data_IF_114663866425
#
_entry.id   IF_114663866425
#
_cell.length_a   1.000
_cell.length_b   1.000
_cell.length_c   1.000
_cell.angle_alpha   90.00
_cell.angle_beta   90.00
_cell.angle_gamma   90.00
#
_symmetry.space_group_name_H-M   'P 1'
#
loop_
_entity.id
_entity.type
_entity.pdbx_description
1 polymer ?
#
# COMPACT_ATOMS: atom_id res chain seq x y z
N UNK A 1 -25.95 -6.13 -9.05
CA UNK A 1 -26.57 -4.70 -9.79
C UNK A 1 -24.92 -4.19 -8.79
N UNK A 2 -24.16 -3.82 -9.29
CA UNK A 2 -23.06 -2.85 -8.71
C UNK A 2 -23.36 -1.23 -8.75
N UNK A 3 -23.88 -0.59 -7.48
CA UNK A 3 -24.24 0.60 -7.46
C UNK A 3 -22.86 1.43 -8.22
N UNK A 4 -22.21 1.96 -8.85
CA UNK A 4 -21.45 2.95 -8.96
C UNK A 4 -21.61 4.05 -8.12
N UNK A 5 -20.89 4.64 -7.10
CA UNK A 5 -21.15 6.02 -6.27
C UNK A 5 -20.85 6.66 -7.17
N UNK A 6 -21.87 7.56 -7.43
CA UNK A 6 -21.67 8.68 -8.56
C UNK A 6 -20.78 9.83 -7.79
N UNK A 7 -19.88 10.75 -8.68
CA UNK A 7 -19.00 11.30 -8.23
C UNK A 7 -17.47 11.09 -8.72
N UNK A 8 -17.59 11.51 -9.71
CA UNK A 8 -16.20 11.07 -10.09
C UNK A 8 -14.71 11.65 -9.75
N UNK A 9 -13.67 11.40 -10.03
CA UNK A 9 -12.52 12.38 -8.75
C UNK A 9 -12.41 13.54 -8.33
N UNK A 10 -12.95 14.55 -8.86
CA UNK A 10 -13.19 15.88 -8.92
C UNK A 10 -13.78 15.85 -7.36
N UNK A 11 -14.47 15.24 -7.06
CA UNK A 11 -15.17 15.43 -5.87
C UNK A 11 -14.79 14.37 -4.51
N UNK A 12 -13.79 13.82 -4.37
CA UNK A 12 -12.46 13.27 -3.57
C UNK A 12 -11.44 13.97 -2.98
N UNK A 13 -11.34 13.70 -1.96
CA UNK A 13 -9.79 14.19 -1.50
C UNK A 13 -8.69 13.51 -2.31
N UNK A 14 -7.87 14.16 -2.97
CA UNK A 14 -6.85 13.55 -3.83
C UNK A 14 -5.70 12.73 -2.82
N UNK A 15 -5.79 12.66 -1.69
CA UNK A 15 -4.62 11.94 -0.89
C UNK A 15 -5.38 10.98 -0.41
N UNK A 16 -6.33 10.41 0.53
CA UNK A 16 -6.89 9.93 0.83
C UNK A 16 -7.84 9.07 0.25
N UNK A 17 -8.54 9.71 -1.11
CA UNK A 17 -9.58 9.22 -2.16
C UNK A 17 -10.64 9.24 -1.26
N UNK A 18 -10.94 9.70 -0.27
CA UNK A 18 -12.28 9.44 0.49
C UNK A 18 -13.44 10.71 -0.05
N UNK A 19 -14.76 11.20 0.28
CA UNK A 19 -15.40 11.98 -0.03
C UNK A 19 -15.16 13.08 1.04
N UNK A 20 -15.38 14.07 0.67
CA UNK A 20 -14.90 15.46 1.72
C UNK A 20 -15.10 15.45 2.76
N UNK A 21 -16.29 14.89 3.23
CA UNK A 21 -17.25 14.72 4.52
C UNK A 21 -16.63 13.67 5.33
N UNK A 22 -16.05 12.70 4.63
CA UNK A 22 -15.56 11.67 5.38
C UNK A 22 -13.42 11.21 4.93
N UNK A 23 -13.30 12.84 5.04
CA UNK A 23 -11.93 13.23 4.62
C UNK A 23 -10.94 12.87 6.06
N UNK A 24 -9.86 11.83 5.99
CA UNK A 24 -9.33 12.08 7.18
C UNK A 24 -7.92 12.81 7.17
N UNK A 25 -7.46 13.40 6.39
CA UNK A 25 -6.20 13.93 6.06
C UNK A 25 -6.06 15.03 6.84
N UNK A 26 -6.34 15.97 7.78
CA UNK A 26 -6.00 16.94 8.61
C UNK A 26 -5.84 16.43 9.94
N UNK A 27 -6.36 14.68 10.52
CA UNK A 27 -5.88 14.80 11.53
C UNK A 27 -4.69 13.85 11.11
N UNK A 28 -4.27 13.27 9.88
CA UNK A 28 -3.40 12.59 9.39
C UNK A 28 -2.06 13.52 10.04
N UNK A 29 -0.85 12.84 10.85
CA UNK A 29 1.19 12.51 11.03
C UNK A 29 1.32 13.16 9.27
N UNK A 30 2.43 14.09 9.59
CA UNK A 30 3.77 13.49 8.56
C UNK A 30 4.53 13.33 9.17
N UNK A 31 5.20 11.97 8.38
CA UNK A 31 6.21 11.25 9.02
C UNK A 31 7.36 11.16 8.50
N UNK A 32 8.83 11.31 8.69
CA UNK A 32 9.75 11.31 7.90
C UNK A 32 10.45 9.64 8.20
N UNK A 33 10.53 9.18 7.14
CA UNK A 33 11.18 7.48 7.68
C UNK A 33 12.78 7.19 6.84
N UNK A 34 13.32 6.61 7.17
CA UNK A 34 14.50 6.06 6.79
C UNK A 34 14.21 4.78 5.71
N UNK A 35 12.82 4.30 5.94
CA UNK A 35 12.45 3.29 4.85
C UNK A 35 11.65 4.14 3.89
N UNK A 36 11.98 4.44 2.76
CA UNK A 36 11.36 4.93 1.48
C UNK A 36 10.97 4.16 0.43
N UNK A 37 9.32 3.74 0.67
CA UNK A 37 8.45 3.04 -0.17
C UNK A 37 8.01 3.83 -1.79
N UNK A 38 8.04 2.99 -2.82
CA UNK A 38 8.21 3.32 -3.91
C UNK A 38 7.08 2.87 -4.28
N UNK A 39 5.55 3.23 -4.55
CA UNK A 39 4.73 2.70 -4.89
C UNK A 39 4.67 2.13 -6.64
N UNK A 40 5.02 1.42 -7.19
CA UNK A 40 4.85 1.40 -8.70
C UNK A 40 3.57 1.04 -9.19
N UNK A 41 2.89 2.24 -9.44
CA UNK A 41 1.53 1.99 -9.39
C UNK A 41 0.93 1.52 -11.15
N UNK A 42 0.03 0.49 -11.18
CA UNK A 42 -0.25 0.47 -12.38
C UNK A 42 -1.10 1.46 -13.01
N UNK A 43 -1.06 2.12 -14.29
CA UNK A 43 -2.20 3.33 -14.73
C UNK A 43 -3.75 3.44 -14.30
N UNK A 44 -4.07 2.03 -14.16
CA UNK A 44 -5.79 1.98 -13.83
C UNK A 44 -5.78 2.14 -12.29
N UNK A 45 -4.86 2.24 -11.64
CA UNK A 45 -5.45 2.22 -10.57
C UNK A 45 -5.36 3.94 -9.75
N UNK A 46 -4.68 4.77 -10.88
CA UNK A 46 -4.40 6.23 -10.35
C UNK A 46 -5.90 7.09 -10.23
N UNK A 47 -6.47 6.56 -10.70
CA UNK A 47 -7.96 6.89 -10.26
C UNK A 47 -8.85 6.31 -9.70
N UNK A 48 -8.64 4.88 -9.18
CA UNK A 48 -9.51 4.39 -7.87
C UNK A 48 -9.48 4.99 -6.90
N UNK A 49 -10.29 5.11 -6.18
CA UNK A 49 -10.90 6.21 -4.86
C UNK A 49 -10.22 4.68 -3.41
N UNK A 50 -9.93 3.68 -4.16
CA UNK A 50 -9.60 2.72 -3.23
C UNK A 50 -8.07 2.35 -3.38
N UNK A 51 -7.56 3.54 -3.60
CA UNK A 51 -6.00 3.20 -3.96
C UNK A 51 -5.20 3.53 -2.69
N UNK A 52 -4.34 2.50 -1.97
CA UNK A 52 -4.49 2.74 -0.63
C UNK A 52 -2.40 3.24 -0.67
N UNK A 53 -1.55 3.70 -1.76
CA UNK A 53 -0.70 4.30 -1.82
C UNK A 53 -0.91 5.74 -1.88
N UNK A 54 -1.77 6.32 -1.81
CA UNK A 54 -2.25 7.87 -1.99
C UNK A 54 -2.32 8.30 -0.30
N UNK A 55 -2.61 7.22 0.17
CA UNK A 55 -2.90 7.35 2.70
C UNK A 55 -1.14 7.20 2.77
N UNK A 56 -0.39 6.53 1.89
CA UNK A 56 0.82 6.22 2.51
C UNK A 56 1.86 7.23 2.30
N UNK A 57 1.40 7.80 0.73
CA UNK A 57 1.95 8.90 0.26
C UNK A 57 2.00 10.17 0.95
N UNK A 58 0.37 10.73 1.49
CA UNK A 58 0.47 11.52 2.73
C UNK A 58 0.85 11.48 3.91
N UNK A 59 1.28 10.55 4.47
CA UNK A 59 1.08 9.91 5.61
C UNK A 59 3.22 10.18 6.19
N UNK A 60 3.72 9.20 5.02
CA UNK A 60 5.11 9.07 5.16
C UNK A 60 5.38 10.15 4.13
N UNK A 61 6.69 11.30 4.23
CA UNK A 61 7.41 11.90 3.93
C UNK A 61 8.43 11.61 2.53
N UNK A 62 8.89 10.47 2.96
CA UNK A 62 9.53 9.53 2.01
C UNK A 62 8.68 8.72 1.20
N UNK A 63 7.94 8.28 1.44
CA UNK A 63 7.28 7.60 0.42
C UNK A 63 6.95 8.53 -1.29
N UNK A 64 7.25 7.59 -2.01
CA UNK A 64 6.06 7.85 -3.43
C UNK A 64 5.61 7.40 -4.42
N UNK A 65 4.77 7.31 -5.20
CA UNK A 65 4.37 6.85 -6.19
C UNK A 65 4.86 7.10 -7.72
N UNK A 66 5.46 5.90 -8.37
CA UNK A 66 5.39 5.73 -10.17
C UNK A 66 4.94 5.01 -10.31
N UNK A 67 4.59 5.84 -11.24
CA UNK A 67 3.48 5.33 -12.91
C UNK A 67 4.28 4.11 -13.45
N UNK A 68 3.64 3.09 -13.14
CA UNK A 68 4.07 2.15 -14.50
C UNK A 68 4.04 2.26 -16.21
N UNK A 69 5.12 2.31 -16.31
CA UNK A 69 4.96 2.05 -17.63
C UNK A 69 5.49 0.87 -18.63
N UNK A 70 5.23 -0.01 -19.28
CA UNK A 70 6.05 -0.67 -19.71
C UNK A 70 7.31 -0.61 -20.54
N UNK A 71 7.23 0.31 -21.68
CA UNK A 71 8.17 0.65 -22.45
C UNK A 71 9.20 2.14 -21.61
N UNK A 72 8.62 2.19 -20.76
CA UNK A 72 9.91 2.84 -19.71
C UNK A 72 9.73 2.47 -18.27
N UNK A 73 10.40 1.57 -17.78
CA UNK A 73 9.88 0.89 -16.66
C UNK A 73 10.65 2.34 -15.48
N UNK A 74 10.30 2.62 -14.37
CA UNK A 74 11.18 3.48 -13.53
C UNK A 74 12.36 2.72 -12.86
N UNK A 75 13.34 3.76 -12.72
CA UNK A 75 14.72 3.57 -12.92
C UNK A 75 14.92 3.20 -11.28
N UNK A 76 15.61 2.75 -10.31
CA UNK A 76 15.92 2.28 -9.21
C UNK A 76 17.17 2.68 -9.09
N UNK A 77 17.41 3.24 -7.32
CA UNK A 77 18.76 2.93 -6.78
C UNK A 77 19.39 2.14 -6.51
N UNK A 78 21.10 1.73 -6.85
CA UNK A 78 21.20 0.11 -6.96
C UNK A 78 20.74 -0.16 -5.05
N UNK A 79 20.38 -1.95 -5.07
CA UNK A 79 20.11 -2.12 -3.94
C UNK A 79 18.36 -1.91 -3.61
N UNK A 80 17.82 -0.98 -4.35
CA UNK A 80 16.12 -1.28 -3.84
C UNK A 80 15.58 -2.41 -3.84
N UNK A 81 14.93 -2.82 -2.33
CA UNK A 81 14.43 -3.64 -2.23
C UNK A 81 13.11 -4.02 -3.41
N UNK A 82 12.94 -4.99 -3.68
CA UNK A 82 11.84 -5.30 -4.76
C UNK A 82 10.47 -6.17 -3.29
N UNK A 83 9.61 -5.47 -2.98
CA UNK A 83 8.83 -6.30 -2.12
C UNK A 83 7.58 -6.90 -2.92
N UNK A 84 7.39 -8.15 -3.24
CA UNK A 84 6.79 -8.93 -3.69
C UNK A 84 6.71 -10.40 -3.41
N UNK A 85 5.53 -11.37 -2.82
CA UNK A 85 5.67 -12.17 -2.78
C UNK A 85 6.16 -13.98 -3.85
N UNK A 86 7.58 -13.34 -4.32
CA UNK A 86 8.28 -14.55 -4.97
C UNK A 86 8.24 -15.64 -4.39
N UNK A 87 7.71 -16.78 -4.88
CA UNK A 87 8.12 -18.16 -4.49
C UNK A 87 9.68 -18.55 -3.64
N UNK A 88 10.27 -17.78 -4.67
CA UNK A 88 11.87 -18.37 -4.59
C UNK A 88 12.63 -16.56 -3.85
N UNK A 89 12.16 -15.77 -3.56
CA UNK A 89 12.74 -14.62 -2.95
C UNK A 89 12.90 -14.75 -1.42
N UNK A 90 14.21 -14.28 -0.74
CA UNK A 90 14.18 -14.99 0.78
C UNK A 90 13.29 -13.63 1.19
N UNK A 91 12.92 -14.34 2.96
CA UNK A 91 12.36 -13.69 3.53
C UNK A 91 13.19 -12.04 3.60
N UNK A 92 11.96 -10.92 3.74
CA UNK A 92 12.54 -9.54 4.24
C UNK A 92 12.92 -9.67 5.99
N UNK A 93 13.92 -8.88 5.92
CA UNK A 93 15.29 -8.52 7.64
C UNK A 93 15.52 -7.53 7.39
N UNK A 94 15.39 -7.50 8.98
CA UNK A 94 15.78 -6.15 9.58
C UNK A 94 17.21 -5.62 9.14
N UNK A 95 17.88 -6.80 8.53
CA UNK A 95 19.40 -6.01 8.38
C UNK A 95 19.08 -5.39 6.90
N UNK A 96 17.88 -6.07 6.32
CA UNK A 96 17.49 -5.77 4.83
C UNK A 96 17.87 -4.19 5.00
N UNK A 97 16.81 -3.71 5.82
CA UNK A 97 16.47 -2.53 5.97
C UNK A 97 17.24 -1.76 7.34
N UNK A 98 18.56 -2.04 7.04
CA UNK A 98 19.52 -0.79 7.66
C UNK A 98 19.77 0.42 7.09
N UNK A 99 19.84 1.59 7.31
CA UNK A 99 20.16 2.71 7.12
C UNK A 99 19.09 3.59 6.44
N UNK A 100 19.24 3.92 5.11
CA UNK A 100 18.21 5.05 4.36
C UNK A 100 18.11 3.81 3.18
N UNK A 101 17.42 3.08 2.69
CA UNK A 101 16.63 1.89 1.80
C UNK A 101 15.55 2.30 1.09
N UNK A 102 15.63 2.40 0.05
CA UNK A 102 13.78 2.18 -0.79
C UNK A 102 13.72 0.63 -1.37
N UNK A 103 12.24 0.79 -0.71
CA UNK A 103 11.46 -0.63 -1.17
C UNK A 103 10.48 -0.04 -2.25
N UNK A 104 10.62 -0.95 -3.21
CA UNK A 104 9.24 -0.56 -4.27
C UNK A 104 8.75 -1.90 -4.42
N UNK A 105 7.92 -1.51 -4.07
CA UNK A 105 6.02 -1.97 -4.02
C UNK A 105 5.19 -1.98 -5.27
N UNK A 106 4.81 -3.27 -6.05
CA UNK A 106 3.85 -3.14 -7.35
C UNK A 106 2.54 -3.00 -6.88
N UNK A 107 1.50 -1.94 -7.48
CA UNK A 107 0.43 -1.57 -7.04
C UNK A 107 -0.37 -1.67 -7.99
N UNK A 108 -1.85 -2.32 -7.60
CA UNK A 108 -2.77 -2.77 -8.91
C UNK A 108 -3.94 -4.51 -8.04
N UNK A 109 -4.47 -4.10 -8.93
CA UNK A 109 -4.60 -5.63 -8.93
C UNK A 109 -3.82 -6.53 -8.71
N UNK A 110 -4.39 -8.44 -8.29
CA UNK A 110 -2.52 -9.03 -8.03
C UNK A 110 -2.03 -9.54 -9.38
N UNK A 111 -3.05 -9.23 -10.63
CA UNK A 111 -2.58 -10.04 -11.62
C UNK A 111 -1.96 -8.46 -12.09
N UNK A 112 -2.37 -6.93 -12.21
CA UNK A 112 -1.71 -6.40 -12.54
C UNK A 112 0.26 -6.52 -11.78
N UNK A 113 0.04 -6.28 -10.41
CA UNK A 113 1.00 -6.27 -9.45
C UNK A 113 1.97 -7.79 -9.73
N UNK A 114 1.73 -8.47 -9.90
CA UNK A 114 2.47 -9.81 -10.62
C UNK A 114 3.02 -9.46 -11.88
N UNK A 115 2.32 -8.97 -12.95
CA UNK A 115 3.18 -8.78 -14.32
C UNK A 115 4.31 -7.14 -13.99
N UNK A 116 3.80 -6.37 -13.24
CA UNK A 116 4.71 -5.16 -12.71
C UNK A 116 6.05 -5.98 -12.20
N UNK A 117 5.76 -6.96 -11.16
CA UNK A 117 7.05 -7.10 -10.30
C UNK A 117 8.28 -8.33 -10.83
N UNK A 118 7.30 -8.81 -12.27
CA UNK A 118 7.95 -10.06 -13.01
C UNK A 118 8.78 -8.80 -14.08
N UNK A 119 8.75 -8.28 -13.82
CA UNK A 119 9.66 -6.96 -15.08
C UNK A 119 10.35 -6.49 -14.01
N UNK A 120 9.89 -5.68 -13.55
CA UNK A 120 11.35 -5.58 -12.38
C UNK A 120 12.20 -6.23 -11.54
N UNK A 121 11.80 -7.67 -11.49
CA UNK A 121 12.96 -8.36 -10.67
C UNK A 121 13.92 -8.40 -11.74
N UNK A 122 14.18 -8.17 -12.93
CA UNK A 122 15.00 -8.35 -14.22
C UNK A 122 15.89 -7.16 -13.77
N UNK A 123 16.01 -6.06 -13.60
CA UNK A 123 16.47 -4.68 -13.36
C UNK A 123 17.47 -5.30 -12.32
N UNK A 124 18.82 -5.15 -12.42
CA UNK A 124 19.98 -5.72 -11.83
C UNK A 124 20.27 -4.63 -10.78
N UNK A 125 19.33 -4.07 -10.63
CA UNK A 125 19.65 -2.45 -9.26
C UNK A 125 18.52 -3.04 -8.40
N UNK A 126 17.34 -4.01 -8.38
CA UNK A 126 16.71 -4.51 -7.43
C UNK A 126 17.00 -5.53 -7.05
N UNK A 127 16.50 -5.81 -5.64
CA UNK A 127 16.68 -6.79 -4.79
C UNK A 127 15.36 -7.45 -4.28
N UNK A 128 15.34 -8.85 -4.54
CA UNK A 128 13.65 -8.99 -4.08
C UNK A 128 13.93 -10.10 -2.87
N UNK A 129 12.57 -9.43 -2.40
CA UNK A 129 12.30 -9.89 -1.01
C UNK A 129 10.93 -10.28 -0.72
N UNK A 130 10.52 -11.37 0.03
CA UNK A 130 8.83 -11.31 0.19
C UNK A 130 8.99 -10.94 1.67
N UNK A 131 7.86 -10.54 2.19
CA UNK A 131 7.24 -10.40 3.58
C UNK A 131 7.27 -11.75 4.20
N UNK A 132 7.51 -12.13 5.43
CA UNK A 132 6.77 -13.25 6.28
C UNK A 132 5.73 -13.46 6.14
N UNK A 133 5.12 -15.29 5.95
CA UNK A 133 4.01 -15.53 6.10
C UNK A 133 3.31 -15.39 7.36
N UNK A 134 1.83 -15.47 7.32
CA UNK A 134 1.14 -15.20 8.85
C UNK A 134 1.00 -13.85 8.95
N UNK A 135 0.89 -12.65 7.97
CA UNK A 135 0.33 -11.72 8.40
C UNK A 135 -0.84 -11.17 8.48
N UNK A 136 -1.81 -10.81 9.44
CA UNK A 136 -2.75 -10.15 9.19
C UNK A 136 -3.32 -8.95 7.97
N UNK A 137 -4.30 -9.49 7.71
CA UNK A 137 -4.85 -8.25 6.65
C UNK A 137 -5.43 -7.53 7.08
N UNK A 138 -5.32 -5.91 7.22
CA UNK A 138 -5.65 -4.81 7.79
C UNK A 138 -6.86 -4.12 6.63
N UNK A 139 -6.28 -4.12 5.54
CA UNK A 139 -6.81 -3.21 4.60
C UNK A 139 -7.40 -4.42 3.59
N UNK A 140 -9.38 -4.28 3.83
CA UNK A 140 -10.20 -4.96 3.78
C UNK A 140 -11.48 -4.51 2.70
N UNK A 141 -10.72 -3.88 1.65
CA UNK A 141 -11.87 -2.94 0.48
C UNK A 141 -11.53 -3.33 -0.78
N UNK A 142 -11.02 -4.59 -0.74
CA UNK A 142 -10.77 -5.22 -2.12
C UNK A 142 -11.01 -6.66 -1.49
N UNK A 143 -12.12 -7.48 -2.47
CA UNK A 143 -12.07 -9.20 -2.88
C UNK A 143 -11.01 -9.06 -3.03
N UNK A 144 -9.76 -10.12 -2.56
CA UNK A 144 -8.42 -10.22 -3.12
C UNK A 144 -8.45 -11.43 -3.37
N UNK A 145 -9.63 -12.76 -3.46
CA UNK A 145 -9.48 -13.84 -3.36
C UNK A 145 -9.08 -14.67 -2.57
N UNK A 146 -8.18 -14.20 -1.67
CA UNK A 146 -7.38 -15.19 -0.35
C UNK A 146 -7.32 -13.56 0.72
N UNK A 147 -7.21 -14.75 2.17
CA UNK A 147 -7.00 -13.79 2.89
C UNK A 147 -5.47 -13.02 3.59
N UNK A 148 -4.38 -13.80 2.09
CA UNK A 148 -3.06 -13.64 2.51
C UNK A 148 -3.01 -12.47 1.88
N UNK A 149 -3.72 -12.04 1.11
CA UNK A 149 -2.99 -10.95 0.23
C UNK A 149 -3.36 -9.61 0.37
N UNK A 150 -1.95 -8.85 1.14
CA UNK A 150 -2.20 -7.99 1.62
C UNK A 150 -2.25 -6.76 0.64
N UNK A 151 -2.82 -5.71 0.96
CA UNK A 151 -2.73 -4.31 -0.03
C UNK A 151 -1.06 -3.69 -0.42
N UNK A 152 -0.71 -3.09 -1.24
CA UNK A 152 0.60 -2.01 -1.26
C UNK A 152 1.05 -1.28 0.03
N UNK A 153 -0.26 -0.66 0.62
CA UNK A 153 0.15 0.00 1.94
C UNK A 153 0.14 -0.89 2.97
N UNK A 154 -0.13 -1.43 3.27
CA UNK A 154 0.02 -2.91 4.04
C UNK A 154 1.18 -3.35 4.34
N UNK A 155 1.69 -3.64 2.86
CA UNK A 155 3.03 -4.49 2.71
C UNK A 155 4.34 -2.80 3.21
N UNK A 156 4.02 -2.30 3.02
CA UNK A 156 4.65 -0.58 3.67
C UNK A 156 4.90 -0.78 4.72
N UNK A 157 3.78 -0.64 5.72
CA UNK A 157 3.71 -0.89 7.07
C UNK A 157 4.14 -2.24 7.51
N UNK A 158 4.08 -3.07 6.90
CA UNK A 158 5.06 -4.17 7.31
C UNK A 158 6.50 -4.35 7.19
N UNK A 159 7.06 -3.78 6.08
CA UNK A 159 8.36 -2.85 6.06
C UNK A 159 8.83 -2.45 7.14
N UNK A 160 7.94 -1.17 7.17
CA UNK A 160 8.35 -0.38 8.06
C UNK A 160 8.49 -0.70 9.94
N UNK A 161 7.78 -1.72 10.33
CA UNK A 161 7.87 -2.26 11.00
C UNK A 161 9.13 -3.72 11.09
N UNK A 162 9.27 -4.30 10.28
CA UNK A 162 10.33 -4.90 10.42
C UNK A 162 12.28 -4.14 10.02
N UNK A 163 12.01 -2.84 10.20
CA UNK A 163 12.82 -2.07 9.82
C UNK A 163 12.83 -1.27 11.23
N UNK A 164 12.14 -1.72 12.10
CA UNK A 164 11.74 -0.88 13.68
C UNK A 164 11.45 0.74 13.32
N UNK A 165 11.07 1.20 12.62
CA UNK A 165 9.94 2.35 12.50
C UNK A 165 8.28 2.06 12.51
N UNK A 166 8.83 1.78 14.17
CA UNK A 166 7.13 1.30 14.70
C UNK A 166 6.17 2.49 14.78
N UNK A 167 6.43 3.53 15.11
CA UNK A 167 5.41 4.62 14.57
C UNK A 167 5.44 5.10 13.85
N UNK A 168 5.97 4.84 12.77
CA UNK A 168 5.68 5.08 11.18
C UNK A 168 4.64 4.00 10.55
N UNK A 169 4.90 2.38 11.27
CA UNK A 169 3.93 1.46 10.59
C UNK A 169 2.66 1.29 11.22
N UNK A 170 2.49 1.73 12.85
CA UNK A 170 1.74 1.73 13.61
C UNK A 170 0.18 2.71 13.24
N UNK A 171 0.80 4.33 12.82
CA UNK A 171 0.13 5.50 12.10
C UNK A 171 -0.56 4.95 10.73
N UNK A 172 0.23 4.29 9.80
CA UNK A 172 -0.08 4.10 8.64
C UNK A 172 -1.27 2.63 8.69
N UNK A 173 -1.03 1.77 9.65
CA UNK A 173 -2.28 0.73 9.70
C UNK A 173 -2.99 0.97 10.68
N UNK A 174 -3.56 2.32 11.25
CA UNK A 174 -4.71 3.00 11.99
C UNK A 174 -5.19 3.12 10.62
N UNK A 175 -4.37 4.44 10.29
CA UNK A 175 -5.02 5.24 9.00
C UNK A 175 -5.86 4.40 7.64
N UNK A 176 -4.90 2.85 7.32
CA UNK A 176 -5.39 2.16 6.53
C UNK A 176 -6.79 1.55 7.52
N UNK A 177 -6.79 1.28 8.21
CA UNK A 177 -8.13 0.59 9.25
C UNK A 177 -9.28 1.77 8.87
N UNK A 178 -9.16 2.89 9.54
CA UNK A 178 -9.84 3.81 9.71
C UNK A 178 -10.90 4.37 8.05
N UNK A 179 -9.54 4.70 7.13
CA UNK A 179 -9.74 4.27 5.65
C UNK A 179 -10.75 3.81 5.59
N UNK A 180 -10.61 2.03 5.78
CA UNK A 180 -11.21 0.99 5.18
C UNK A 180 -12.55 1.06 5.98
N UNK A 181 -12.77 1.68 7.35
CA UNK A 181 -14.18 1.91 7.59
C UNK A 181 -15.26 2.92 7.03
N UNK A 182 -14.26 4.13 6.80
CA UNK A 182 -15.35 5.05 6.44
C UNK A 182 -15.55 4.88 4.86
N UNK A 183 -14.22 4.36 4.02
CA UNK A 183 -15.31 3.66 2.61
C UNK A 183 -16.60 2.84 2.57
N UNK A 184 -16.31 1.94 3.77
CA UNK A 184 -17.51 1.06 3.94
C UNK A 184 -19.09 1.51 4.22
N UNK A 185 -18.96 2.37 5.21
CA UNK A 185 -20.10 3.60 5.50
C UNK A 185 -20.06 4.36 4.68
N UNK A 186 -19.30 4.55 3.52
CA UNK A 186 -20.08 5.48 2.44
C UNK A 186 -20.50 4.32 1.28
N UNK A 187 -20.26 3.08 1.63
CA UNK A 187 -20.98 2.24 0.83
C UNK A 187 -22.24 1.52 1.09
N UNK A 188 -22.95 2.33 2.47
CA UNK A 188 -23.86 1.53 3.14
C UNK A 188 -23.39 0.01 4.20
N UNK A 189 -22.48 -0.59 3.65
CA UNK A 189 -21.88 -1.62 4.29
C UNK A 189 -22.05 -1.13 6.05
N UNK A 190 -22.59 -1.60 6.76
CA UNK A 190 -22.72 -1.53 8.23
C UNK A 190 -21.53 -2.67 8.53
N UNK A 191 -20.60 -2.28 9.83
CA UNK A 191 -19.48 -3.09 10.47
C UNK A 191 -20.23 -3.69 11.03
N UNK A 192 -20.01 -5.24 11.25
CA UNK A 192 -20.54 -6.27 12.01
C UNK A 192 -20.10 -5.94 14.03
N UNK A 193 -20.73 -5.54 14.79
CA UNK A 193 -20.36 -5.23 15.92
C UNK A 193 -19.35 -5.81 16.10
N UNK A 194 -18.22 -5.40 17.12
CA UNK A 194 -17.18 -5.62 18.01
C UNK A 194 -17.39 -7.35 17.84
N UNK A 195 -16.50 -8.05 17.43
CA UNK A 195 -16.82 -9.66 18.55
C UNK A 195 -16.30 -9.74 19.26
N UNK A 196 -16.89 -9.34 20.72
CA UNK A 196 -16.45 -9.61 22.05
C UNK A 196 -17.81 -8.57 22.93
N UNK A 197 -18.80 -8.58 22.73
CA UNK A 197 -19.59 -8.05 23.64
C UNK A 197 -20.81 -9.07 24.21
N UNK A 198 -20.48 -10.05 24.98
CA UNK A 198 -21.39 -10.72 25.56
C UNK A 198 -20.68 -10.85 26.86
#
# INVERSE_FOLDING_TARGET
MRRILGGYPDSRCPDCGLAPEHCLCANLPSLATRIAPIFVQHPAEERKPTGSARLSCRILTSARRSTWDRTRPPTFAAGTLLLYPFPDAPPLTSADLAGKVEVAIPDGTWAQAARIANVLRRDPSVVPRALPAGLDRVWSLRDSGSDERLSSAQAAAEALEIGREHQAASVLREALMEASRRMRAMRGLVEPPPSGAL
#
